data_IF_160341263664
#
_entry.id   IF_160341263664
#
_cell.length_a   1.000
_cell.length_b   1.000
_cell.length_c   1.000
_cell.angle_alpha   90.00
_cell.angle_beta   90.00
_cell.angle_gamma   90.00
#
_symmetry.space_group_name_H-M   'P 1'
#
loop_
_entity.id
_entity.type
_entity.pdbx_description
1 polymer ?
#
# COMPACT_ATOMS: atom_id res chain seq x y z
N UNK A 1 28.24 4.25 -4.38
CA UNK A 1 29.46 4.56 -5.58
C UNK A 1 27.76 4.29 -6.74
N UNK A 2 27.29 3.44 -6.19
CA UNK A 2 25.73 2.44 -7.27
C UNK A 2 24.52 3.56 -7.25
N UNK A 3 24.70 3.78 -6.25
CA UNK A 3 23.04 4.72 -5.80
C UNK A 3 22.84 5.80 -6.37
N UNK A 4 24.21 6.46 -6.76
CA UNK A 4 24.34 7.52 -7.72
C UNK A 4 24.16 7.77 -9.10
N UNK A 5 25.29 6.42 -9.49
CA UNK A 5 25.13 6.17 -11.20
C UNK A 5 23.91 5.85 -11.35
N UNK A 6 23.11 5.11 -10.49
CA UNK A 6 21.62 5.09 -11.17
C UNK A 6 20.26 5.80 -10.65
N UNK A 7 20.70 6.86 -10.25
CA UNK A 7 19.99 7.90 -10.01
C UNK A 7 19.66 8.98 -10.98
N UNK A 8 18.33 9.37 -11.36
CA UNK A 8 17.97 10.18 -12.76
C UNK A 8 18.57 11.45 -12.35
N UNK A 9 18.68 11.89 -11.80
CA UNK A 9 18.90 12.88 -10.44
C UNK A 9 19.59 12.93 -9.45
N UNK A 10 20.38 13.95 -8.86
CA UNK A 10 21.06 14.43 -7.94
C UNK A 10 20.91 15.45 -7.03
N UNK A 11 20.38 15.33 -6.50
CA UNK A 11 20.30 17.08 -5.44
C UNK A 11 21.04 17.15 -4.08
N UNK A 12 21.76 18.22 -4.30
CA UNK A 12 21.81 18.86 -2.40
C UNK A 12 21.58 19.72 -2.27
N UNK A 13 21.29 19.61 -0.66
CA UNK A 13 20.63 20.52 0.18
C UNK A 13 21.66 21.51 1.02
N UNK A 14 22.14 22.72 0.59
CA UNK A 14 23.40 23.38 1.05
C UNK A 14 22.74 24.71 1.48
N UNK A 15 22.29 25.12 2.90
CA UNK A 15 21.82 26.31 3.27
C UNK A 15 19.78 26.14 3.05
N UNK A 16 19.61 25.03 3.10
CA UNK A 16 18.18 24.71 3.25
C UNK A 16 17.60 24.59 1.80
N UNK A 17 18.20 24.93 1.09
CA UNK A 17 18.58 25.56 -0.73
C UNK A 17 18.65 24.18 -1.31
N UNK A 18 17.60 23.55 -2.30
CA UNK A 18 17.87 22.33 -3.25
C UNK A 18 18.97 22.87 -4.72
N UNK A 19 19.94 22.34 -4.82
CA UNK A 19 20.90 22.06 -5.79
C UNK A 19 20.83 21.24 -6.83
N UNK A 20 20.49 21.20 -7.90
CA UNK A 20 20.97 20.57 -8.88
C UNK A 20 22.27 19.83 -9.17
N UNK A 21 22.99 19.13 -8.53
CA UNK A 21 24.36 18.44 -9.08
C UNK A 21 24.16 17.00 -9.66
N UNK A 22 23.33 16.85 -10.47
CA UNK A 22 23.50 15.47 -11.70
C UNK A 22 24.83 15.64 -12.17
N UNK A 23 25.19 16.12 -12.57
CA UNK A 23 26.03 16.45 -13.88
C UNK A 23 27.28 16.35 -13.08
N UNK A 24 27.99 16.97 -12.25
CA UNK A 24 29.20 16.79 -11.04
C UNK A 24 28.73 15.22 -10.56
N UNK A 25 27.79 14.24 -10.24
CA UNK A 25 27.68 13.24 -9.68
C UNK A 25 28.10 12.21 -10.89
N UNK A 26 27.42 12.91 -11.89
CA UNK A 26 27.95 11.94 -13.17
C UNK A 26 29.34 11.54 -13.34
N UNK A 27 30.05 12.79 -13.60
CA UNK A 27 31.74 13.02 -13.00
C UNK A 27 32.31 11.80 -12.28
N UNK A 28 31.61 12.39 -10.95
CA UNK A 28 32.31 11.53 -9.93
C UNK A 28 32.11 9.87 -10.19
N UNK A 29 31.14 9.58 -10.34
CA UNK A 29 30.92 7.89 -10.80
C UNK A 29 31.27 7.24 -11.89
N UNK A 30 31.42 7.83 -12.82
CA UNK A 30 32.14 7.11 -14.40
C UNK A 30 30.72 6.62 -15.34
N UNK A 31 30.69 6.55 -16.29
CA UNK A 31 29.36 5.67 -16.92
C UNK A 31 29.63 4.22 -16.50
N UNK A 32 28.85 4.41 -15.46
CA UNK A 32 28.53 2.93 -15.10
C UNK A 32 27.12 3.02 -15.89
N UNK A 33 27.22 1.88 -16.76
CA UNK A 33 26.11 1.11 -17.54
C UNK A 33 25.13 0.64 -16.74
N UNK A 34 24.28 1.39 -16.32
CA UNK A 34 22.59 0.92 -15.40
C UNK A 34 22.49 -0.41 -16.22
N UNK A 35 22.38 -1.34 -15.05
CA UNK A 35 21.99 -2.74 -15.66
C UNK A 35 20.59 -2.13 -15.29
N UNK A 36 19.35 -2.06 -16.13
CA UNK A 36 17.86 -3.02 -15.47
C UNK A 36 17.91 -3.27 -14.78
N UNK A 37 17.11 -3.38 -13.60
CA UNK A 37 16.93 -4.01 -12.13
C UNK A 37 15.60 -4.62 -12.95
N UNK A 38 15.02 -5.96 -13.11
CA UNK A 38 13.80 -6.00 -13.07
C UNK A 38 13.28 -6.24 -11.74
N UNK A 39 12.59 -5.34 -10.93
CA UNK A 39 11.59 -5.78 -10.34
C UNK A 39 10.93 -6.81 -9.97
N UNK A 40 10.46 -8.12 -8.69
CA UNK A 40 9.86 -8.65 -9.38
C UNK A 40 8.81 -8.63 -9.01
N UNK A 41 7.91 -9.10 -9.81
CA UNK A 41 6.08 -9.56 -9.51
C UNK A 41 5.73 -9.75 -8.37
N UNK A 42 5.29 -8.80 -7.31
CA UNK A 42 4.94 -8.75 -6.70
C UNK A 42 3.47 -9.91 -6.66
N UNK A 43 2.85 -11.08 -6.00
CA UNK A 43 1.86 -11.47 -6.08
C UNK A 43 0.76 -11.28 -4.71
N UNK A 44 -0.67 -11.15 -4.69
CA UNK A 44 -1.36 -11.27 -3.37
C UNK A 44 -1.71 -12.70 -3.41
N UNK A 45 -1.20 -13.21 -2.59
CA UNK A 45 -1.58 -15.09 -2.73
C UNK A 45 -3.17 -15.24 -1.74
N UNK A 46 -3.51 -16.28 -2.24
CA UNK A 46 -4.53 -16.65 -1.82
C UNK A 46 -5.29 -16.94 -0.65
N UNK A 47 -6.68 -16.05 -0.35
CA UNK A 47 -7.44 -15.97 0.60
C UNK A 47 -8.47 -14.43 0.67
N UNK A 48 -9.71 -14.80 -0.02
CA UNK A 48 -10.88 -14.08 -0.08
C UNK A 48 -11.37 -13.69 0.50
N UNK A 49 -10.85 -14.61 1.59
CA UNK A 49 -11.75 -13.84 3.53
C UNK A 49 -10.78 -13.21 3.97
N UNK A 50 -9.58 -13.41 4.11
CA UNK A 50 -8.62 -12.79 5.14
C UNK A 50 -9.25 -11.68 6.15
N UNK A 51 -9.42 -10.74 5.71
CA UNK A 51 -9.83 -9.56 6.54
C UNK A 51 -11.50 -9.81 6.79
N UNK A 52 -12.63 -10.34 6.10
CA UNK A 52 -13.70 -9.83 5.84
C UNK A 52 -14.60 -11.59 6.32
N UNK A 53 -13.69 -12.10 6.18
CA UNK A 53 -14.30 -14.08 5.96
C UNK A 53 -15.95 -13.37 5.88
N UNK A 54 -16.59 -14.59 6.18
CA UNK A 54 -18.45 -14.48 5.67
C UNK A 54 -19.03 -13.16 5.89
N UNK A 55 -18.58 -12.08 6.42
CA UNK A 55 -19.07 -10.84 6.89
C UNK A 55 -19.11 -9.88 6.15
N UNK A 56 -20.37 -9.07 5.87
CA UNK A 56 -19.85 -7.92 4.76
C UNK A 56 -19.40 -6.56 5.37
N UNK A 57 -19.10 -6.38 6.39
CA UNK A 57 -18.83 -5.34 7.51
C UNK A 57 -17.26 -5.75 8.09
N UNK A 58 -15.97 -5.23 8.36
CA UNK A 58 -14.87 -5.41 9.03
C UNK A 58 -15.30 -4.46 10.65
N UNK A 59 -15.38 -4.44 11.45
CA UNK A 59 -14.83 -4.68 12.97
C UNK A 59 -13.65 -3.86 13.45
N UNK A 60 -13.35 -2.41 12.42
CA UNK A 60 -12.83 -1.89 12.88
C UNK A 60 -12.37 -0.51 14.31
N UNK A 61 -11.56 -0.54 14.89
CA UNK A 61 -11.42 0.63 16.14
C UNK A 61 -10.36 0.82 15.44
N UNK A 62 -10.20 2.58 14.86
CA UNK A 62 -9.10 3.08 14.52
C UNK A 62 -8.44 4.42 14.97
N UNK A 63 -8.78 4.47 16.49
CA UNK A 63 -8.98 5.65 17.38
C UNK A 63 -7.22 5.79 17.84
N UNK A 64 -6.69 4.95 17.43
CA UNK A 64 -4.62 5.08 16.88
C UNK A 64 -4.48 4.53 15.86
N UNK A 65 -5.14 5.97 15.17
CA UNK A 65 -5.13 5.52 13.62
C UNK A 65 -3.58 4.78 12.90
N UNK A 66 -2.50 4.93 14.07
CA UNK A 66 -1.20 4.23 13.39
C UNK A 66 -1.36 2.91 14.26
N UNK A 67 -1.88 2.03 15.30
CA UNK A 67 -2.08 0.99 15.31
C UNK A 67 -3.67 0.33 15.28
N UNK A 68 -4.48 0.47 14.43
CA UNK A 68 -5.93 -0.17 14.55
C UNK A 68 -6.00 -1.67 14.61
N UNK A 69 -6.85 -1.62 15.26
CA UNK A 69 -7.44 -3.07 15.79
C UNK A 69 -8.53 -3.25 15.30
N UNK A 70 -8.29 -4.50 14.30
CA UNK A 70 -9.14 -4.95 13.17
C UNK A 70 -9.54 -6.62 14.07
N UNK A 71 -11.11 -6.11 14.20
CA UNK A 71 -11.40 -8.36 14.80
C UNK A 71 -11.38 -8.58 13.12
N UNK A 72 -11.12 -9.77 13.35
CA UNK A 72 -11.00 -10.94 12.37
C UNK A 72 -11.49 -12.28 12.84
N UNK A 73 -12.67 -13.40 12.37
CA UNK A 73 -12.95 -14.41 13.02
C UNK A 73 -12.46 -14.23 14.61
N UNK A 74 -13.76 -13.25 15.09
CA UNK A 74 -13.38 -13.48 16.81
C UNK A 74 -12.37 -13.03 17.23
N UNK A 75 -11.02 -12.76 16.57
CA UNK A 75 -9.73 -12.96 16.97
C UNK A 75 -9.65 -10.95 16.70
N UNK A 76 -8.85 -10.60 17.45
CA UNK A 76 -8.32 -9.01 17.49
C UNK A 76 -7.08 -9.13 16.79
N UNK A 77 -6.16 -8.45 15.68
CA UNK A 77 -5.43 -8.22 15.36
C UNK A 77 -5.24 -6.35 15.32
N UNK A 78 -4.22 -6.33 15.86
CA UNK A 78 -3.37 -5.02 15.55
C UNK A 78 -2.21 -5.05 14.52
N UNK A 79 -2.73 -3.91 13.75
CA UNK A 79 -1.85 -3.28 12.22
C UNK A 79 -1.40 -2.19 12.37
N UNK A 80 0.17 -2.48 12.68
CA UNK A 80 1.75 -1.65 12.84
C UNK A 80 1.60 -0.46 11.61
N UNK A 81 0.93 0.57 11.67
CA UNK A 81 1.36 1.41 9.98
C UNK A 81 2.11 2.58 10.37
N UNK A 82 2.76 2.32 11.62
CA UNK A 82 3.42 3.58 11.92
C UNK A 82 4.99 3.88 10.84
N UNK A 83 5.18 2.32 10.41
CA UNK A 83 6.43 2.65 9.17
C UNK A 83 5.53 2.84 7.90
N UNK A 84 4.32 3.41 7.68
CA UNK A 84 4.30 3.60 6.08
C UNK A 84 4.33 4.48 5.13
N UNK A 85 4.95 5.54 6.40
CA UNK A 85 5.01 6.71 5.86
C UNK A 85 3.94 8.00 5.37
N UNK A 86 2.90 7.04 5.95
CA UNK A 86 1.41 8.38 5.69
C UNK A 86 1.37 8.93 7.00
N UNK A 87 1.04 10.06 7.26
CA UNK A 87 0.01 10.70 8.33
C UNK A 87 -1.12 10.32 8.43
N UNK A 88 -1.44 9.91 9.18
CA UNK A 88 -2.52 9.11 9.36
C UNK A 88 -3.86 9.48 10.63
N UNK A 89 -4.84 9.37 10.12
CA UNK A 89 -5.76 9.88 10.86
C UNK A 89 -7.01 8.67 10.65
N UNK A 90 -7.77 8.69 12.11
CA UNK A 90 -8.89 7.75 12.10
C UNK A 90 -9.76 7.21 10.84
N UNK A 91 -10.09 8.07 9.88
CA UNK A 91 -11.01 8.06 8.81
C UNK A 91 -9.79 7.32 7.44
N UNK A 92 -8.57 7.83 7.30
CA UNK A 92 -7.71 7.40 6.28
C UNK A 92 -6.91 5.49 6.46
N UNK A 93 -7.20 6.04 8.28
CA UNK A 93 -6.39 4.19 8.81
C UNK A 93 -8.05 3.42 8.04
N UNK A 94 -9.13 3.53 8.94
CA UNK A 94 -9.94 3.03 8.52
C UNK A 94 -10.25 3.01 6.90
N UNK A 95 -10.31 4.16 6.51
CA UNK A 95 -10.60 3.71 4.75
C UNK A 95 -9.11 2.49 4.20
N UNK A 96 -8.75 2.62 4.69
CA UNK A 96 -6.69 1.53 4.03
C UNK A 96 -6.94 0.34 4.15
N UNK A 97 -7.77 -0.19 5.66
CA UNK A 97 -8.27 -1.26 6.25
C UNK A 97 -9.30 -2.05 5.37
N UNK A 98 -10.12 -0.89 5.34
CA UNK A 98 -11.35 -1.32 4.29
C UNK A 98 -11.33 -1.41 2.87
N UNK A 99 -10.52 -0.95 2.49
CA UNK A 99 -9.96 -0.82 0.89
C UNK A 99 -8.85 -2.43 0.28
N UNK A 100 -8.24 -2.80 1.46
CA UNK A 100 -6.88 -3.95 1.49
C UNK A 100 -8.58 -5.07 1.79
N UNK A 101 -9.49 -4.66 2.49
CA UNK A 101 -10.27 -6.06 2.50
C UNK A 101 -11.20 -5.87 0.97
N UNK A 102 -11.42 -5.06 0.49
CA UNK A 102 -12.05 -4.97 -1.21
C UNK A 102 -11.11 -5.44 -1.59
N UNK A 103 -9.91 -5.21 -1.67
CA UNK A 103 -8.83 -6.03 -2.92
C UNK A 103 -8.49 -7.09 -2.66
N UNK A 104 -9.07 -7.97 -1.18
CA UNK A 104 -8.80 -9.09 -1.03
C UNK A 104 -10.29 -9.78 -1.43
N UNK A 105 -11.29 -9.11 -1.88
CA UNK A 105 -12.30 -9.70 -2.12
C UNK A 105 -12.25 -9.53 -4.27
N UNK A 106 -11.70 -8.86 -4.60
CA UNK A 106 -11.27 -8.43 -5.88
C UNK A 106 -10.29 -9.26 -6.35
N UNK A 107 -9.55 -9.90 -5.60
CA UNK A 107 -8.85 -11.18 -5.86
C UNK A 107 -9.47 -12.70 -5.89
N UNK A 108 -10.90 -12.76 -5.46
CA UNK A 108 -11.64 -13.74 -5.80
C UNK A 108 -11.22 -15.21 -5.78
N UNK A 109 -9.93 -14.89 -4.30
CA UNK A 109 -9.27 -15.92 -4.21
C UNK A 109 -8.31 -16.82 -5.27
N UNK A 110 -8.13 -15.93 -6.13
CA UNK A 110 -7.24 -16.13 -7.30
C UNK A 110 -5.52 -15.12 -7.32
N UNK A 111 -4.44 -15.91 -6.82
CA UNK A 111 -3.50 -15.45 -6.94
C UNK A 111 -3.35 -13.95 -8.22
N UNK A 112 -2.84 -12.92 -7.60
CA UNK A 112 -3.06 -12.21 -8.49
C UNK A 112 -1.80 -10.99 -8.20
N UNK A 113 -1.52 -10.27 -9.32
CA UNK A 113 -0.43 -9.42 -9.21
C UNK A 113 -0.93 -8.28 -8.82
N UNK A 114 0.37 -7.25 -7.94
CA UNK A 114 0.06 -6.05 -7.09
C UNK A 114 -1.09 -5.24 -8.47
N UNK A 115 -0.30 -4.99 -9.28
CA UNK A 115 -0.23 -3.75 -10.36
C UNK A 115 -1.85 -3.90 -11.33
N UNK A 116 -1.99 -5.56 -11.31
CA UNK A 116 -3.52 -6.08 -11.50
C UNK A 116 -4.72 -5.10 -10.90
N UNK A 117 -3.87 -5.97 -9.49
CA UNK A 117 -4.84 -5.83 -8.27
C UNK A 117 -5.24 -4.35 -8.23
N UNK A 118 -4.12 -3.24 -8.57
CA UNK A 118 -4.16 -1.68 -8.37
C UNK A 118 -5.30 -1.27 -9.18
N UNK A 119 -5.34 -1.67 -10.73
CA UNK A 119 -5.79 -1.38 -11.56
C UNK A 119 -7.55 -1.96 -11.52
N UNK A 120 -7.69 -2.88 -11.27
CA UNK A 120 -8.86 -3.23 -10.41
C UNK A 120 -9.61 -2.34 -9.45
N UNK A 121 -8.60 -2.25 -8.75
CA UNK A 121 -9.05 -1.31 -7.19
C UNK A 121 -9.27 -0.30 -7.98
N UNK A 122 -8.65 0.46 -8.73
CA UNK A 122 -9.07 1.68 -9.39
C UNK A 122 -10.38 1.93 -10.10
N UNK A 123 -10.81 1.07 -10.93
CA UNK A 123 -11.88 0.77 -11.81
C UNK A 123 -12.84 0.58 -10.84
N UNK A 124 -12.67 -0.13 -9.52
CA UNK A 124 -14.00 -0.34 -8.75
C UNK A 124 -14.05 1.15 -8.05
N UNK A 125 -13.47 1.93 -7.71
CA UNK A 125 -13.38 2.98 -6.69
C UNK A 125 -13.94 4.32 -8.47
N UNK A 126 -13.43 4.40 -9.60
CA UNK A 126 -13.63 4.94 -10.63
C UNK A 126 -15.68 4.76 -10.79
N UNK A 127 -16.11 3.85 -10.55
CA UNK A 127 -17.17 2.98 -10.81
C UNK A 127 -18.18 3.12 -9.56
N UNK A 128 -17.80 3.29 -7.96
CA UNK A 128 -18.74 3.03 -7.15
C UNK A 128 -18.65 4.38 -6.48
N UNK A 129 -17.15 5.14 -6.18
CA UNK A 129 -16.71 6.15 -5.27
C UNK A 129 -16.31 5.43 -3.82
N UNK A 130 -16.32 6.40 -2.70
CA UNK A 130 -15.49 5.81 -1.78
C UNK A 130 -17.07 5.32 -0.74
N UNK A 131 -18.18 5.52 -1.39
CA UNK A 131 -19.51 4.78 -0.64
C UNK A 131 -19.45 3.51 -1.22
N UNK A 132 -18.50 2.97 -2.28
CA UNK A 132 -18.51 1.42 -2.15
C UNK A 132 -17.17 0.73 -1.22
N UNK A 133 -16.35 1.14 -0.61
CA UNK A 133 -15.72 0.32 0.69
C UNK A 133 -16.22 0.44 1.54
N UNK A 134 -17.69 0.78 1.79
CA UNK A 134 -18.00 0.45 2.86
C UNK A 134 -20.00 1.17 2.83
N UNK A 135 -20.64 0.51 2.32
CA UNK A 135 -22.12 1.02 1.96
C UNK A 135 -23.26 1.13 3.34
N UNK A 136 -22.78 0.86 4.09
CA UNK A 136 -23.03 0.45 5.51
C UNK A 136 -22.31 1.73 6.79
N UNK A 137 -21.35 2.52 6.52
CA UNK A 137 -20.78 3.18 6.86
C UNK A 137 -21.67 4.47 7.61
N UNK A 138 -21.13 4.49 9.40
CA UNK A 138 -21.62 5.87 10.41
C UNK A 138 -21.03 6.61 10.40
N UNK A 139 -19.44 6.55 10.21
CA UNK A 139 -18.84 6.80 10.35
C UNK A 139 -17.95 8.16 9.09
N UNK A 140 -17.31 8.80 8.96
CA UNK A 140 -16.33 9.23 8.35
C UNK A 140 -14.62 8.56 7.54
N UNK A 141 -15.30 7.62 6.45
CA UNK A 141 -14.16 6.98 5.86
C UNK A 141 -13.59 7.69 4.22
N UNK A 142 -12.41 7.81 4.21
CA UNK A 142 -11.11 9.04 3.32
C UNK A 142 -11.03 7.76 2.55
N UNK A 143 -10.52 8.39 1.27
CA UNK A 143 -10.06 7.38 0.17
C UNK A 143 -8.64 7.32 0.84
N UNK A 144 -8.17 5.93 0.77
CA UNK A 144 -7.06 5.69 0.70
C UNK A 144 -5.73 5.48 -0.26
N UNK A 145 -4.74 6.20 -0.75
CA UNK A 145 -4.02 6.14 -1.18
C UNK A 145 -3.57 4.86 -2.14
N UNK A 146 -3.24 3.73 -3.06
CA UNK A 146 -2.87 2.64 -3.68
C UNK A 146 -1.53 1.97 -2.44
N UNK A 147 -0.63 2.79 -2.12
CA UNK A 147 0.50 2.58 -1.16
C UNK A 147 0.14 2.10 0.10
N UNK A 148 -0.92 2.83 0.92
CA UNK A 148 -1.44 2.59 1.89
C UNK A 148 -1.97 1.50 2.25
N UNK A 149 -3.13 1.13 0.96
CA UNK A 149 -3.60 -0.11 1.22
C UNK A 149 -2.42 -1.05 0.85
N UNK A 150 -1.75 -1.51 0.20
CA UNK A 150 -0.23 -2.26 -0.09
C UNK A 150 0.03 -2.16 1.41
N UNK A 151 0.57 -1.14 1.97
CA UNK A 151 0.77 -1.39 3.41
C UNK A 151 0.24 -1.96 4.70
N UNK A 152 -1.26 -1.80 4.30
CA UNK A 152 -2.23 -2.77 5.17
C UNK A 152 -1.87 -4.44 4.74
N UNK A 153 -2.38 -4.69 3.04
CA UNK A 153 -2.11 -6.26 3.34
C UNK A 153 -0.51 -6.72 3.24
N UNK A 154 -0.04 -5.90 3.48
CA UNK A 154 1.76 -6.61 3.90
C UNK A 154 1.33 -6.93 5.01
N UNK A 155 0.76 -6.40 5.63
CA UNK A 155 0.92 -6.68 7.52
C UNK A 155 -0.40 -7.09 8.07
N UNK A 156 -0.81 -7.82 7.15
CA UNK A 156 -2.23 -9.19 7.22
C UNK A 156 -0.98 -10.31 7.56
N UNK A 157 -1.29 -11.15 8.44
CA UNK A 157 -0.64 -12.55 8.31
C UNK A 157 -1.54 -13.14 7.35
N UNK A 158 -2.51 -13.16 6.97
CA UNK A 158 -3.33 -13.78 5.37
C UNK A 158 -3.61 -12.10 4.77
N UNK A 159 -4.39 -12.71 3.24
CA UNK A 159 -3.18 -13.24 2.16
C UNK A 159 -1.54 -12.92 2.48
N UNK A 160 -0.47 -13.98 1.99
CA UNK A 160 0.24 -13.05 1.84
C UNK A 160 0.50 -12.58 0.91
N UNK A 161 1.92 -11.91 0.48
CA UNK A 161 2.36 -11.50 -0.67
C UNK A 161 3.83 -12.07 -0.79
N UNK A 162 3.62 -12.73 -2.07
CA UNK A 162 4.88 -13.11 -2.54
C UNK A 162 5.36 -12.82 -4.04
N UNK A 163 6.68 -12.82 -4.10
CA UNK A 163 7.24 -12.42 -5.36
C UNK A 163 8.10 -13.32 -6.02
N UNK A 164 7.20 -13.17 -7.18
CA UNK A 164 7.88 -13.90 -8.67
C UNK A 164 9.12 -13.29 -8.84
N UNK A 165 10.60 -14.23 -8.98
CA UNK A 165 11.91 -14.06 -10.04
C UNK A 165 11.32 -14.29 -11.15
#
# INVERSE_FOLDING_TARGET
SHALAAADRVLTLDAYQPRDVTATARRLVGRIAGTAVTLPVRLLDDAPGALIGLRHFLRIDAREAERPRVTIAERELVLDLRRSGWDLDDGLARGAILAAAWCCRLADGHPIAMDQLAERWRAFIAAHGVRGIDPFDRTFTTLPPWQLVVSVLERLPMPMISSLR
#
